data_IF_303599722057
#
_entry.id   IF_303599722057
#
_cell.length_a   1.000
_cell.length_b   1.000
_cell.length_c   1.000
_cell.angle_alpha   90.00
_cell.angle_beta   90.00
_cell.angle_gamma   90.00
#
_symmetry.space_group_name_H-M   'P 1'
#
loop_
_entity.id
_entity.type
_entity.pdbx_description
1 polymer ?
#
# COMPACT_ATOMS: atom_id res chain seq x y z
N UNK A 1 6.41 1.05 -7.66
CA UNK A 1 5.01 -0.28 -7.72
C UNK A 1 3.81 0.26 -7.58
N UNK A 2 3.12 -0.51 -8.08
CA UNK A 2 1.60 -0.28 -7.82
C UNK A 2 1.26 -1.55 -7.02
N UNK A 3 0.16 -1.03 -6.57
CA UNK A 3 -0.79 -1.63 -5.26
C UNK A 3 -0.97 -3.36 -5.70
N UNK A 4 -1.45 -3.22 -7.20
CA UNK A 4 -1.52 -5.34 -7.65
C UNK A 4 -0.20 -5.63 -7.75
N UNK A 5 0.84 -5.14 -7.99
CA UNK A 5 2.39 -5.81 -7.53
C UNK A 5 2.65 -5.85 -6.39
N UNK A 6 2.48 -4.51 -5.61
CA UNK A 6 3.06 -5.10 -4.10
C UNK A 6 2.21 -5.81 -3.64
N UNK A 7 1.08 -5.65 -3.80
CA UNK A 7 0.26 -7.14 -3.04
C UNK A 7 0.54 -8.45 -3.12
N UNK A 8 0.68 -8.56 -5.05
CA UNK A 8 1.42 -10.10 -5.63
C UNK A 8 2.57 -10.11 -4.64
N UNK A 9 3.52 -9.58 -4.77
CA UNK A 9 5.12 -9.72 -4.28
C UNK A 9 4.75 -10.27 -2.35
N UNK A 10 3.59 -9.58 -2.24
CA UNK A 10 3.62 -9.91 -0.57
C UNK A 10 2.85 -11.21 0.04
N UNK A 11 1.60 -11.45 -1.21
CA UNK A 11 1.00 -12.93 -0.78
C UNK A 11 -0.05 -12.11 -0.58
N UNK A 12 -1.08 -10.71 -0.32
CA UNK A 12 -2.12 -10.26 0.26
C UNK A 12 -2.55 -9.80 -0.82
N UNK A 13 -4.21 -9.69 -0.77
CA UNK A 13 -4.98 -9.38 -1.76
C UNK A 13 -4.97 -7.54 -1.54
N UNK A 14 -5.15 -7.31 -3.25
CA UNK A 14 -4.44 -5.66 -3.50
C UNK A 14 -5.78 -4.64 -3.02
N UNK A 15 -7.02 -5.15 -2.57
CA UNK A 15 -7.90 -4.70 -1.94
C UNK A 15 -7.77 -4.28 -0.30
N UNK A 16 -7.19 -5.55 0.09
CA UNK A 16 -6.39 -4.97 1.74
C UNK A 16 -5.33 -4.31 1.35
N UNK A 17 -4.40 -4.42 0.70
CA UNK A 17 -3.22 -3.12 0.82
C UNK A 17 -4.37 -2.03 0.51
N UNK A 18 -4.83 -1.76 -0.72
CA UNK A 18 -5.55 -0.33 -0.96
C UNK A 18 -6.31 0.04 0.43
N UNK A 19 -6.99 -0.86 1.00
CA UNK A 19 -7.43 -0.56 2.24
C UNK A 19 -6.88 -0.12 3.43
N UNK A 20 -5.85 -0.73 3.93
CA UNK A 20 -5.04 -0.18 4.87
C UNK A 20 -4.50 1.31 4.45
N UNK A 21 -3.83 1.52 3.61
CA UNK A 21 -3.15 2.10 3.31
C UNK A 21 -4.55 3.53 3.44
N UNK A 22 -5.59 3.66 2.63
CA UNK A 22 -6.97 4.31 2.57
C UNK A 22 -7.12 4.51 4.50
N UNK A 23 -6.56 3.54 5.29
CA UNK A 23 -7.11 4.00 6.69
C UNK A 23 -5.92 4.26 7.51
N UNK A 24 -4.95 4.93 6.76
CA UNK A 24 -3.45 5.44 7.55
C UNK A 24 -2.62 4.48 7.89
N UNK A 25 -2.84 3.26 8.19
CA UNK A 25 -2.25 2.06 8.59
C UNK A 25 -1.24 1.75 7.55
N UNK A 26 -0.66 2.19 6.34
CA UNK A 26 0.51 2.02 5.53
C UNK A 26 0.58 3.06 5.06
N UNK A 27 1.84 3.88 4.42
CA UNK A 27 2.28 4.87 3.97
C UNK A 27 2.25 4.37 2.86
N UNK A 28 2.43 5.02 1.52
CA UNK A 28 2.64 4.69 -0.18
C UNK A 28 3.36 5.83 0.18
N UNK A 29 4.56 5.23 -1.21
CA UNK A 29 5.66 6.62 -1.11
C UNK A 29 5.16 7.72 -1.50
N UNK A 30 4.29 7.81 -2.46
CA UNK A 30 3.90 8.90 -2.95
C UNK A 30 1.95 8.11 -3.72
N UNK A 31 1.27 9.23 -3.79
CA UNK A 31 0.02 9.20 -5.07
C UNK A 31 0.08 10.12 -5.72
N UNK A 32 -0.10 9.33 -6.90
CA UNK A 32 -0.16 9.89 -7.98
C UNK A 32 -1.48 10.99 -8.33
N UNK A 33 -1.77 12.03 -8.52
CA UNK A 33 -3.10 12.82 -8.66
C UNK A 33 -3.88 11.83 -9.26
N UNK A 34 -5.19 12.05 -9.00
CA UNK A 34 -6.34 11.00 -9.68
C UNK A 34 -6.78 12.17 -10.35
N UNK A 35 -7.75 12.04 -11.81
CA UNK A 35 -8.58 13.23 -12.04
C UNK A 35 -10.00 12.36 -12.07
N UNK A 36 -11.23 12.72 -12.85
CA UNK A 36 -12.31 12.22 -12.56
C UNK A 36 -13.21 10.98 -12.72
N UNK A 37 -12.26 10.36 -14.26
CA UNK A 37 -12.34 9.68 -15.00
C UNK A 37 -10.98 8.34 -14.18
N UNK A 38 -10.19 8.27 -13.53
CA UNK A 38 -9.02 7.66 -12.91
C UNK A 38 -8.86 8.47 -11.28
N UNK A 39 -8.97 7.47 -10.63
CA UNK A 39 -8.46 7.56 -9.05
C UNK A 39 -7.05 7.34 -9.13
N UNK A 40 -6.56 8.36 -8.22
CA UNK A 40 -5.23 8.56 -7.21
C UNK A 40 -4.71 6.75 -7.68
N UNK A 41 -3.71 6.68 -8.21
CA UNK A 41 -2.37 5.32 -7.78
C UNK A 41 -1.42 5.48 -7.09
N UNK A 42 -1.51 4.63 -5.72
CA UNK A 42 -0.76 4.27 -4.65
C UNK A 42 0.40 3.86 -5.46
N UNK A 43 1.17 4.75 -4.98
CA UNK A 43 3.01 3.94 -5.50
C UNK A 43 3.73 3.73 -4.15
N UNK A 44 4.59 2.17 -4.41
CA UNK A 44 5.04 1.67 -3.57
C UNK A 44 6.34 0.83 -3.34
N UNK A 45 7.15 1.45 -2.31
CA UNK A 45 8.82 0.52 -1.91
C UNK A 45 7.98 -0.77 -1.37
N UNK A 46 8.75 -1.73 -2.05
CA UNK A 46 8.74 -3.24 -1.16
C UNK A 46 9.48 -2.86 -0.16
N UNK A 47 10.53 -2.44 0.28
CA UNK A 47 11.00 -2.50 1.22
C UNK A 47 10.83 -2.09 2.53
N UNK A 48 10.17 -0.91 2.01
CA UNK A 48 9.54 -0.22 3.55
C UNK A 48 8.16 -0.95 3.66
N UNK A 49 7.62 -1.03 2.57
CA UNK A 49 6.16 -2.01 2.86
C UNK A 49 6.39 -2.91 3.57
N UNK A 50 7.36 -3.30 3.79
CA UNK A 50 7.86 -4.64 4.75
C UNK A 50 7.96 -4.63 5.86
N UNK A 51 8.89 -3.07 6.18
CA UNK A 51 9.14 -2.45 6.96
C UNK A 51 7.93 -2.62 8.21
N UNK A 52 7.49 -1.31 7.14
CA UNK A 52 6.19 -1.05 7.84
C UNK A 52 5.01 -1.97 8.51
N UNK A 53 4.61 -3.02 7.72
CA UNK A 53 3.97 -4.69 8.01
C UNK A 53 4.32 -4.83 9.30
N UNK A 54 5.92 -5.25 9.60
CA UNK A 54 6.68 -5.90 10.56
C UNK A 54 5.96 -4.78 12.11
N UNK A 55 6.47 -3.69 11.75
CA UNK A 55 5.73 -2.62 12.56
C UNK A 55 3.99 -3.08 12.93
N UNK A 56 3.62 -2.98 12.02
CA UNK A 56 2.10 -3.28 12.00
C UNK A 56 1.47 -4.21 12.85
N UNK A 57 2.73 -5.60 12.70
CA UNK A 57 2.35 -6.85 13.61
C UNK A 57 2.58 -6.77 14.41
N UNK A 58 3.63 -6.30 15.40
CA UNK A 58 4.32 -6.05 16.83
C UNK A 58 2.91 -6.05 17.50
N UNK A 59 3.01 -6.56 18.67
CA UNK A 59 1.73 -6.45 19.68
C UNK A 59 2.99 -5.98 20.87
N UNK A 60 2.11 -4.88 21.62
CA UNK A 60 2.21 -4.26 22.61
C UNK A 60 2.97 -4.73 23.44
#
# INVERSE_FOLDING_TARGET
MSTGEAARALGVSSRSLARWAREGRLKPVFSTPGGDKRPGQYRWDLQDLRAQLLRMNRPE
#
